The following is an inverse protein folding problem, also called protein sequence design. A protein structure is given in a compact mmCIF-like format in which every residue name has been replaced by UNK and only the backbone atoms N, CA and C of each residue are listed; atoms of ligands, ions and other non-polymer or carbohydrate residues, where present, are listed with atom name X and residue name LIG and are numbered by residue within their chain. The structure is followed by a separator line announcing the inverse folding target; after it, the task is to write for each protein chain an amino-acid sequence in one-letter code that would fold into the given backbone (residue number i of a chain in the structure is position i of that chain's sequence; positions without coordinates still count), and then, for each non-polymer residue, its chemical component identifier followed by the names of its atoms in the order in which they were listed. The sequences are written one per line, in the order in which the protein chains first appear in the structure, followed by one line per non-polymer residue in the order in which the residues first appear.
data_IF_515777604254
#
_entry.id   IF_515777604254
#
_cell.length_a   1.000
_cell.length_b   1.000
_cell.length_c   1.000
_cell.angle_alpha   90.00
_cell.angle_beta   90.00
_cell.angle_gamma   90.00
#
_symmetry.space_group_name_H-M   'P 1'
#
loop_
_entity.id
_entity.type
_entity.pdbx_description
1 polymer ?
#
# COMPACT_ATOMS: atom_id res chain seq x y z
N UNK A 1 8.92 -16.49 -11.99
CA UNK A 1 7.72 -17.11 -11.27
C UNK A 1 7.28 -15.79 -10.54
N UNK A 2 6.22 -15.54 -10.66
CA UNK A 2 6.02 -14.11 -9.78
C UNK A 2 5.13 -14.18 -8.12
N UNK A 3 5.94 -14.15 -7.48
CA UNK A 3 5.31 -14.65 -5.60
C UNK A 3 4.28 -13.09 -5.57
N UNK A 4 3.32 -13.06 -5.21
CA UNK A 4 2.43 -12.24 -5.03
C UNK A 4 2.67 -12.22 -3.44
N UNK A 5 2.61 -11.11 -2.76
CA UNK A 5 2.52 -10.22 -1.27
C UNK A 5 3.74 -11.39 -0.52
N UNK A 6 5.15 -11.72 -0.83
CA UNK A 6 5.70 -12.62 -0.13
C UNK A 6 5.71 -12.11 1.19
N UNK A 7 4.90 -11.24 1.65
CA UNK A 7 5.18 -10.88 3.27
C UNK A 7 4.27 -10.92 3.94
N UNK A 8 3.56 -11.48 3.40
CA UNK A 8 1.83 -11.73 4.15
C UNK A 8 1.93 -12.62 5.14
N UNK A 9 1.73 -12.60 6.19
CA UNK A 9 1.75 -13.19 7.91
C UNK A 9 0.97 -14.55 7.46
N UNK A 10 0.15 -14.55 6.70
CA UNK A 10 -0.51 -16.21 6.20
C UNK A 10 0.36 -17.21 5.38
N UNK A 11 1.49 -16.81 5.17
CA UNK A 11 2.37 -17.88 4.76
C UNK A 11 3.27 -18.79 5.65
N UNK A 12 3.02 -18.05 7.23
CA UNK A 12 4.12 -18.51 7.95
C UNK A 12 3.00 -20.13 8.71
N UNK A 13 1.58 -19.67 8.37
CA UNK A 13 0.56 -21.09 8.63
C UNK A 13 -0.48 -21.88 7.40
N UNK A 14 0.74 -21.24 6.03
CA UNK A 14 0.13 -21.71 4.87
C UNK A 14 0.11 -23.59 5.06
N UNK A 15 -1.22 -23.85 4.50
CA UNK A 15 -1.07 -25.21 3.90
C UNK A 15 -1.68 -25.64 2.60
N UNK A 16 -1.17 -26.65 1.99
CA UNK A 16 -1.98 -27.17 0.67
C UNK A 16 -3.47 -27.03 0.12
N UNK A 17 -4.04 -27.58 1.80
CA UNK A 17 -6.10 -27.24 1.81
C UNK A 17 -5.95 -25.95 2.18
N UNK A 18 -5.19 -24.72 2.40
CA UNK A 18 -5.40 -24.06 2.72
C UNK A 18 -5.23 -22.92 1.16
N UNK A 19 -4.09 -23.30 0.21
CA UNK A 19 -4.23 -23.12 -1.28
C UNK A 19 -5.36 -23.04 -1.73
N UNK A 20 -5.96 -24.78 -1.39
CA UNK A 20 -6.80 -25.39 -2.72
C UNK A 20 -8.36 -24.34 -2.19
N UNK A 21 -8.41 -23.53 -1.32
CA UNK A 21 -9.60 -23.05 -0.16
C UNK A 21 -9.67 -21.57 -0.72
N UNK A 22 -8.51 -20.91 -0.95
CA UNK A 22 -8.78 -19.25 -0.98
C UNK A 22 -8.42 -18.94 -2.38
N UNK A 23 -9.55 -18.81 -3.12
CA UNK A 23 -9.79 -18.17 -4.41
C UNK A 23 -10.27 -17.20 -4.28
N UNK A 24 -9.83 -16.25 -5.96
CA UNK A 24 -10.66 -15.03 -5.88
C UNK A 24 -12.19 -15.18 -5.77
N UNK A 25 -12.81 -16.45 -5.99
CA UNK A 25 -14.37 -16.41 -5.42
C UNK A 25 -14.85 -16.14 -4.42
N UNK A 26 -13.92 -16.90 -3.53
CA UNK A 26 -13.99 -16.56 -2.25
C UNK A 26 -13.46 -16.02 -0.95
N UNK A 27 -12.19 -15.36 -1.56
CA UNK A 27 -11.72 -14.52 -0.43
C UNK A 27 -11.99 -12.90 0.21
N UNK A 28 -13.47 -12.89 -0.59
CA UNK A 28 -14.04 -11.41 -0.65
C UNK A 28 -13.15 -10.27 -0.83
N UNK A 29 -11.73 -10.37 -1.44
CA UNK A 29 -11.15 -9.36 -2.32
C UNK A 29 -11.65 -9.60 -3.77
N UNK A 30 -11.28 -8.41 -4.35
CA UNK A 30 -11.30 -7.87 -5.69
C UNK A 30 -10.45 -8.29 -6.75
N UNK A 31 -9.95 -9.43 -6.53
CA UNK A 31 -9.34 -9.64 -7.64
C UNK A 31 -9.72 -10.48 -8.49
N UNK A 32 -8.93 -10.38 -10.03
CA UNK A 32 -9.81 -10.87 -11.44
C UNK A 32 -10.22 -12.63 -10.30
N UNK A 33 -11.07 -12.87 -11.59
CA UNK A 33 -10.93 -14.69 -11.17
C UNK A 33 -10.23 -14.86 -12.31
N UNK A 34 -9.25 -15.53 -12.17
CA UNK A 34 -7.71 -16.58 -12.75
C UNK A 34 -8.15 -17.74 -12.79
N UNK A 35 -9.12 -18.27 -12.09
CA UNK A 35 -8.81 -19.67 -11.74
C UNK A 35 -8.19 -20.66 -10.58
N UNK A 36 -7.04 -19.99 -10.90
CA UNK A 36 -5.93 -20.47 -9.76
C UNK A 36 -6.38 -20.07 -8.22
N UNK A 37 -5.99 -20.65 -7.07
CA UNK A 37 -5.87 -20.50 -5.99
C UNK A 37 -4.91 -19.62 -5.56
N UNK A 38 -4.94 -18.65 -4.41
CA UNK A 38 -4.17 -17.59 -4.08
C UNK A 38 -3.07 -18.26 -3.25
N UNK A 39 -1.59 -17.96 -3.79
CA UNK A 39 -0.56 -18.26 -2.69
C UNK A 39 -0.28 -19.78 -3.41
N UNK A 40 -0.35 -19.88 -4.48
CA UNK A 40 -0.48 -21.35 -5.28
C UNK A 40 0.79 -21.48 -5.65
N UNK A 41 1.46 -20.72 -5.80
CA UNK A 41 3.04 -20.17 -6.42
C UNK A 41 3.99 -20.23 -5.15
N UNK A 42 3.67 -21.03 -3.54
CA UNK A 42 4.39 -21.20 -2.58
C UNK A 42 4.20 -22.55 -1.96
N UNK A 43 3.39 -23.14 -3.12
CA UNK A 43 2.86 -24.67 -2.85
C UNK A 43 4.35 -25.63 -2.45
N UNK A 44 5.06 -25.64 -3.71
CA UNK A 44 6.24 -26.20 -3.64
C UNK A 44 7.64 -25.70 -2.31
N UNK A 45 7.09 -24.78 -1.95
CA UNK A 45 7.98 -23.87 -0.78
C UNK A 45 7.62 -24.30 0.48
N UNK A 46 6.08 -25.46 0.39
CA UNK A 46 5.71 -25.67 1.95
C UNK A 46 6.38 -26.80 3.01
N UNK A 47 6.63 -26.46 4.14
CA UNK A 47 6.95 -27.44 5.01
C UNK A 47 6.12 -28.72 5.25
N UNK A 48 6.13 -29.84 5.03
CA UNK A 48 5.96 -30.40 6.35
C UNK A 48 4.40 -30.61 7.03
N UNK A 49 4.90 -29.77 8.30
CA UNK A 49 4.39 -29.10 9.33
C UNK A 49 3.25 -27.89 8.93
N UNK A 50 3.28 -27.83 7.52
CA UNK A 50 2.60 -26.23 7.48
C UNK A 50 3.58 -24.96 7.28
N UNK A 51 3.45 -23.95 6.62
CA UNK A 51 3.95 -22.81 6.56
C UNK A 51 5.02 -22.59 5.27
N UNK A 52 5.30 -21.52 4.86
CA UNK A 52 6.60 -20.85 3.64
C UNK A 52 7.85 -21.42 4.57
N UNK A 53 8.52 -22.53 3.71
CA UNK A 53 10.21 -22.39 4.23
C UNK A 53 10.58 -21.18 4.34
N UNK A 54 11.51 -21.12 5.74
CA UNK A 54 11.75 -19.87 5.81
C UNK A 54 11.37 -18.34 6.30
N UNK A 55 9.78 -18.48 6.65
CA UNK A 55 8.93 -17.53 6.32
C UNK A 55 8.87 -17.46 7.78
N UNK A 56 9.26 -16.45 8.57
CA UNK A 56 9.33 -16.13 9.91
C UNK A 56 8.09 -14.87 10.25
N UNK A 57 6.63 -15.15 10.93
CA UNK A 57 5.30 -14.00 11.03
C UNK A 57 6.08 -12.77 11.45
N UNK A 58 7.54 -12.93 12.07
CA UNK A 58 8.07 -11.14 11.95
C UNK A 58 7.99 -10.93 10.76
N UNK A 59 8.91 -11.11 10.06
CA UNK A 59 9.51 -10.93 8.23
C UNK A 59 7.87 -9.75 7.60
N UNK A 60 6.38 -9.87 8.28
CA UNK A 60 5.33 -9.38 7.78
C UNK A 60 4.97 -7.99 7.95
N UNK A 61 5.99 -7.76 9.21
CA UNK A 61 5.99 -6.30 9.31
C UNK A 61 6.90 -5.74 9.82
N UNK A 62 7.61 -6.30 10.78
CA UNK A 62 8.44 -5.96 11.27
C UNK A 62 9.46 -5.40 10.45
N UNK A 63 10.93 -4.67 10.35
CA UNK A 63 11.77 -3.73 9.92
C UNK A 63 11.07 -3.46 8.76
N UNK A 64 9.64 -3.35 8.57
CA UNK A 64 8.57 -2.20 7.29
C UNK A 64 9.82 -1.59 6.71
N UNK A 65 10.26 -0.34 7.61
CA UNK A 65 11.41 0.62 7.54
C UNK A 65 12.90 -0.49 7.18
N UNK A 66 12.92 -0.61 6.53
CA UNK A 66 14.74 -1.59 6.75
C UNK A 66 15.86 -0.65 6.40
N UNK A 67 16.79 -0.29 6.73
CA UNK A 67 18.03 0.48 6.61
C UNK A 67 18.89 -0.45 5.48
N UNK A 68 19.21 0.47 4.73
CA UNK A 68 19.81 -0.73 3.27
C UNK A 68 20.87 -1.05 4.07
N UNK A 69 21.46 -1.07 5.32
CA UNK A 69 23.05 -1.24 5.80
C UNK A 69 22.62 -2.57 7.17
N UNK A 70 21.62 -2.39 7.20
CA UNK A 70 21.08 -3.36 8.42
C UNK A 70 20.89 -4.83 8.23
N UNK A 71 21.54 -5.69 8.75
CA UNK A 71 20.91 -7.10 8.76
C UNK A 71 20.00 -7.37 9.21
N UNK A 72 20.00 -8.74 8.61
CA UNK A 72 18.67 -9.53 8.83
C UNK A 72 18.97 -10.42 8.10
N UNK A 73 19.68 -11.59 8.69
CA UNK A 73 19.81 -12.88 7.83
C UNK A 73 19.08 -13.75 7.95
N UNK A 74 17.43 -14.06 8.81
CA UNK A 74 16.70 -14.43 8.34
C UNK A 74 15.72 -13.74 7.05
N UNK A 75 15.43 -12.69 7.52
CA UNK A 75 14.55 -12.17 6.15
C UNK A 75 15.72 -12.33 4.80
N UNK A 76 16.76 -12.25 4.52
CA UNK A 76 17.79 -12.43 3.56
C UNK A 76 17.52 -14.00 3.07
N UNK A 77 17.85 -14.83 4.14
CA UNK A 77 17.86 -16.60 3.52
C UNK A 77 16.11 -16.83 3.26
N UNK A 78 14.92 -15.95 3.20
CA UNK A 78 13.78 -16.29 2.70
C UNK A 78 13.95 -15.91 1.90
N UNK A 79 14.10 -14.83 1.29
CA UNK A 79 13.96 -14.39 -0.27
C UNK A 79 15.02 -14.86 -1.03
N UNK A 80 16.29 -15.09 -0.55
CA UNK A 80 17.20 -16.07 -1.58
C UNK A 80 16.40 -17.55 -1.43
N UNK A 81 15.81 -17.94 -0.84
CA UNK A 81 14.90 -19.47 -1.07
C UNK A 81 13.49 -19.07 -2.05
N UNK A 82 13.58 -17.98 -2.02
CA UNK A 82 12.24 -17.14 -3.15
C UNK A 82 12.73 -17.71 -4.65
N UNK A 83 14.10 -16.91 -4.33
CA UNK A 83 14.90 -16.69 -6.01
C UNK A 83 15.09 -17.91 -6.28
N UNK A 84 15.87 -18.90 -5.62
CA UNK A 84 16.58 -19.88 -5.72
C UNK A 84 15.37 -20.85 -6.23
N UNK A 85 14.24 -20.62 -5.58
CA UNK A 85 13.11 -21.74 -6.28
C UNK A 85 12.80 -21.41 -7.76
N UNK A 86 12.43 -19.84 -7.83
CA UNK A 86 11.91 -19.49 -9.32
C UNK A 86 13.08 -20.26 -10.37
N UNK A 87 14.54 -19.66 -10.49
CA UNK A 87 15.98 -20.04 -10.36
C UNK A 87 15.77 -21.38 -11.09
N UNK A 88 15.79 -22.23 -10.35
CA UNK A 88 15.46 -23.80 -10.52
C UNK A 88 14.15 -24.44 -11.07
N UNK A 89 13.51 -23.42 -11.62
CA UNK A 89 12.60 -23.93 -12.65
C UNK A 89 12.63 -22.79 -13.86
N UNK A 90 13.82 -22.55 -14.36
CA UNK A 90 14.50 -21.67 -14.92
C UNK A 90 13.87 -20.23 -15.24
N UNK A 91 12.95 -19.67 -14.21
CA UNK A 91 12.25 -18.62 -14.57
C UNK A 91 12.76 -17.43 -13.88
N UNK A 92 12.52 -16.04 -14.35
CA UNK A 92 12.91 -15.07 -13.36
C UNK A 92 11.87 -14.65 -12.06
N UNK A 93 12.67 -14.49 -11.04
CA UNK A 93 11.92 -14.19 -9.77
C UNK A 93 11.09 -13.01 -10.10
N UNK A 94 10.21 -12.78 -9.81
CA UNK A 94 9.29 -11.48 -9.36
C UNK A 94 8.63 -11.26 -8.14
N UNK A 95 8.76 -10.27 -7.26
CA UNK A 95 8.26 -10.35 -5.87
C UNK A 95 7.64 -9.15 -5.62
N UNK A 96 6.04 -9.06 -5.88
CA UNK A 96 5.49 -8.14 -6.03
C UNK A 96 4.49 -7.96 -4.87
N UNK A 97 4.99 -7.08 -3.69
CA UNK A 97 4.33 -6.62 -2.31
C UNK A 97 3.87 -5.17 -1.95
N UNK A 98 3.54 -4.55 -1.74
CA UNK A 98 3.83 -3.05 -1.13
C UNK A 98 4.28 -3.19 0.10
N UNK A 99 4.76 -4.19 0.92
CA UNK A 99 5.37 -4.23 1.99
C UNK A 99 6.82 -3.92 1.91
N UNK A 100 7.08 -3.96 0.19
CA UNK A 100 8.21 -3.89 -0.12
C UNK A 100 9.06 -2.45 0.13
N UNK A 101 8.29 -1.32 -0.52
CA UNK A 101 8.25 -0.17 -0.17
C UNK A 101 9.56 0.41 0.95
N UNK A 102 9.06 0.42 2.10
CA UNK A 102 9.68 0.76 3.44
C UNK A 102 11.32 -0.11 3.69
N UNK A 103 11.89 -1.01 2.48
CA UNK A 103 12.76 -1.71 2.89
C UNK A 103 13.65 -1.94 1.22
N UNK A 104 13.34 -1.28 0.04
CA UNK A 104 13.37 -0.91 -1.02
C UNK A 104 15.22 -1.38 -1.11
N UNK A 105 15.77 -0.45 -0.36
CA UNK A 105 16.84 0.22 0.35
C UNK A 105 17.77 -1.37 0.39
N UNK A 106 17.05 -1.98 1.40
CA UNK A 106 17.95 -3.72 1.81
C UNK A 106 18.23 -4.16 0.58
N UNK A 107 16.84 -4.33 0.07
CA UNK A 107 15.92 -5.62 -1.08
C UNK A 107 17.64 -5.49 -2.25
N UNK A 108 17.69 -3.57 -2.84
CA UNK A 108 18.35 -3.31 -3.46
C UNK A 108 20.04 -4.23 -3.79
N UNK A 109 20.29 -3.73 -2.14
CA UNK A 109 22.04 -3.97 -1.80
C UNK A 109 22.39 -5.10 -1.92
N UNK A 110 20.93 -5.93 -1.39
CA UNK A 110 21.20 -7.81 -1.38
C UNK A 110 21.46 -8.53 -2.24
N UNK A 111 20.14 -8.15 -2.98
CA UNK A 111 19.62 -9.13 -4.05
C UNK A 111 19.54 -8.39 -5.54
N UNK A 112 20.12 -7.11 -6.05
CA UNK A 112 19.96 -6.36 -6.84
C UNK A 112 18.51 -6.17 -7.40
N UNK A 113 18.72 -6.47 -8.53
CA UNK A 113 17.43 -7.16 -9.46
C UNK A 113 16.76 -5.23 -9.68
N UNK A 114 15.80 -5.34 -10.81
CA UNK A 114 14.88 -4.36 -10.74
C UNK A 114 13.84 -3.89 -10.16
N UNK A 115 13.82 -2.66 -9.66
CA UNK A 115 13.31 -2.25 -8.67
C UNK A 115 12.07 -1.11 -9.40
N UNK A 116 10.91 -1.99 -9.74
CA UNK A 116 9.64 -1.24 -10.19
C UNK A 116 8.19 -0.85 -9.03
N UNK A 117 8.26 0.30 -9.00
CA UNK A 117 7.40 1.25 -7.58
C UNK A 117 6.18 1.82 -8.68
N UNK A 118 5.01 0.97 -7.91
CA UNK A 118 3.45 1.05 -8.13
C UNK A 118 3.08 2.37 -7.67
N UNK A 119 2.73 3.47 -7.71
CA UNK A 119 1.99 4.43 -7.14
C UNK A 119 0.77 4.47 -7.71
N UNK A 120 -0.41 5.33 -6.81
CA UNK A 120 -1.66 5.40 -6.84
C UNK A 120 -2.62 6.34 -5.96
N UNK A 121 -3.19 7.00 -6.43
CA UNK A 121 -3.91 8.26 -5.94
C UNK A 121 -4.55 7.46 -4.25
N UNK A 122 -3.70 8.71 -3.32
CA UNK A 122 -3.62 8.15 -2.25
C UNK A 122 -5.46 7.87 -1.50
N UNK A 123 -6.37 8.67 -1.92
CA UNK A 123 -7.33 9.33 -1.22
C UNK A 123 -8.37 8.04 -1.95
N UNK A 124 -8.22 7.23 -3.38
CA UNK A 124 -8.95 6.18 -3.97
C UNK A 124 -8.33 4.81 -3.35
N UNK A 125 -6.61 5.09 -2.85
CA UNK A 125 -6.20 3.61 -2.04
C UNK A 125 -6.57 3.41 -0.88
N UNK A 126 -6.62 4.79 -0.07
CA UNK A 126 -7.43 4.58 1.51
C UNK A 126 -8.77 4.25 1.58
N UNK A 127 -9.73 5.23 0.68
CA UNK A 127 -11.04 4.84 0.08
C UNK A 127 -11.28 2.95 -0.32
N UNK A 128 -10.39 2.65 -0.77
CA UNK A 128 -10.78 0.87 -1.12
C UNK A 128 -10.41 0.49 0.01
N UNK A 129 -9.20 0.70 0.74
CA UNK A 129 -9.40 -0.20 2.19
C UNK A 129 -10.17 0.11 3.27
N UNK A 130 -11.10 1.52 3.49
CA UNK A 130 -11.82 1.75 4.10
C UNK A 130 -13.02 1.34 4.26
N UNK A 131 -13.66 0.96 2.84
CA UNK A 131 -14.87 0.21 2.24
C UNK A 131 -14.70 -0.92 2.97
N UNK A 132 -13.80 -1.42 2.89
CA UNK A 132 -14.00 -2.65 3.46
C UNK A 132 -14.35 -3.11 5.24
N UNK A 133 -14.67 -1.77 5.86
CA UNK A 133 -15.46 -2.18 7.09
C UNK A 133 -16.43 -2.59 7.12
N UNK A 134 -17.01 -3.58 7.62
CA UNK A 134 -18.11 -4.69 8.47
C UNK A 134 -18.21 -4.05 9.89
N UNK A 135 -19.42 -3.36 10.13
CA UNK A 135 -19.74 -2.41 11.55
C UNK A 135 -18.57 -1.67 11.75
N UNK A 136 -18.44 -0.60 12.68
CA UNK A 136 -17.60 0.48 12.89
C UNK A 136 -16.45 -0.37 13.31
N UNK A 137 -15.55 -1.28 12.79
CA UNK A 137 -14.45 -1.86 13.47
C UNK A 137 -13.33 -1.45 12.05
N UNK A 138 -12.12 -1.36 11.97
CA UNK A 138 -11.18 -0.95 11.82
C UNK A 138 -10.53 -2.42 10.44
N UNK A 139 -10.63 -2.28 9.30
CA UNK A 139 -10.32 -3.69 8.69
C UNK A 139 -8.71 -3.56 8.98
N UNK A 140 -8.26 -5.18 8.48
CA UNK A 140 -7.14 -5.27 8.62
C UNK A 140 -6.24 -4.51 8.00
N UNK A 141 -6.38 -3.85 6.90
CA UNK A 141 -5.67 -2.71 5.89
C UNK A 141 -5.32 -1.64 6.61
N UNK A 142 -6.08 -1.31 7.87
CA UNK A 142 -6.05 -0.02 8.53
C UNK A 142 -4.90 -0.32 9.87
N UNK A 143 -4.96 -1.76 10.54
CA UNK A 143 -4.81 -2.75 11.48
C UNK A 143 -3.49 -2.30 11.05
N UNK A 144 -2.84 -2.95 10.13
CA UNK A 144 -1.62 -2.73 9.21
C UNK A 144 -0.86 -1.39 9.48
N UNK A 145 -1.55 -0.38 9.34
CA UNK A 145 -0.89 1.15 9.08
C UNK A 145 -0.88 1.36 10.39
N UNK A 146 -1.51 1.44 11.15
CA UNK A 146 -1.79 1.30 12.87
C UNK A 146 0.08 0.85 13.40
N UNK A 147 0.13 -0.29 13.14
CA UNK A 147 1.23 -1.17 13.48
C UNK A 147 2.52 -0.69 13.22
N UNK A 148 2.55 -0.15 11.44
CA UNK A 148 3.45 0.21 10.85
C UNK A 148 4.06 1.56 11.27
N UNK A 149 3.24 2.13 11.44
CA UNK A 149 3.36 3.87 12.11
C UNK A 149 3.67 4.27 13.53
N UNK A 150 3.26 2.82 14.52
CA UNK A 150 3.93 2.60 15.36
C UNK A 150 5.16 2.88 15.84
N UNK A 151 6.00 1.67 15.15
CA UNK A 151 6.51 1.53 14.84
C UNK A 151 7.90 2.12 13.91
N UNK A 152 7.67 2.57 13.36
CA UNK A 152 8.45 2.88 11.88
C UNK A 152 9.63 4.24 12.19
N UNK A 153 10.69 3.96 12.00
CA UNK A 153 12.17 5.19 12.22
C UNK A 153 11.29 6.20 11.41
N UNK A 154 11.75 7.41 12.34
CA UNK A 154 10.89 8.50 11.39
C UNK A 154 9.56 9.30 11.44
N UNK A 155 8.83 7.91 12.32
CA UNK A 155 7.26 7.81 11.98
C UNK A 155 6.96 7.82 13.50
N UNK A 156 7.61 8.67 14.36
CA UNK A 156 7.61 8.72 15.58
C UNK A 156 6.64 10.04 16.22
N UNK A 157 6.72 11.17 15.45
CA UNK A 157 6.30 12.19 15.63
C UNK A 157 4.44 12.36 14.86
N UNK A 158 4.20 11.60 13.83
CA UNK A 158 3.33 11.16 13.54
C UNK A 158 2.52 9.83 14.38
N UNK A 159 3.21 9.37 14.92
CA UNK A 159 2.40 8.54 15.93
C UNK A 159 1.79 9.13 16.99
N UNK A 160 2.51 10.21 18.11
CA UNK A 160 2.29 10.37 19.26
C UNK A 160 0.87 11.37 18.54
N UNK A 161 0.98 12.09 17.35
CA UNK A 161 0.33 12.89 17.03
C UNK A 161 -1.68 12.11 17.01
N UNK A 162 -1.34 10.44 16.34
CA UNK A 162 -2.13 9.95 16.57
C UNK A 162 -2.60 9.13 18.11
N UNK A 163 -1.80 9.18 18.74
CA UNK A 163 -1.53 8.34 19.96
C UNK A 163 -1.53 7.24 19.41
N UNK A 164 -1.00 6.55 18.75
CA UNK A 164 -0.31 5.22 18.71
C UNK A 164 1.00 5.19 19.23
N UNK A 165 1.08 3.82 19.96
CA UNK A 165 2.40 3.30 20.68
C UNK A 165 2.84 1.71 20.44
N UNK A 166 3.78 1.60 19.97
CA UNK A 166 4.07 -0.18 19.85
C UNK A 166 3.58 -0.90 20.49
N UNK A 167 3.43 -1.85 21.28
CA UNK A 167 2.94 -2.83 21.58
C UNK A 167 4.28 -3.71 21.20
N UNK A 168 4.40 -5.14 22.51
CA UNK A 168 5.18 -5.69 22.35
C UNK A 168 3.72 -6.97 22.20
N UNK A 169 5.26 -8.34 22.28
CA UNK A 169 4.39 -9.19 21.70
C UNK A 169 4.38 -9.90 19.73
N UNK A 170 3.82 -10.79 19.69
CA UNK A 170 3.75 -11.01 17.92
C UNK A 170 2.97 -10.24 17.39
N UNK A 171 2.77 -10.36 16.12
CA UNK A 171 2.07 -9.66 15.37
C UNK A 171 0.38 -9.80 15.36
N UNK A 172 0.21 -10.97 15.98
CA UNK A 172 -1.58 -10.73 16.26
C UNK A 172 -2.04 -10.22 17.51
N UNK A 173 -0.87 -10.41 18.42
CA UNK A 173 -1.30 -9.40 19.90
C UNK A 173 -1.01 -7.75 20.00
N UNK A 174 -0.14 -7.09 19.02
CA UNK A 174 -0.20 -6.21 18.07
C UNK A 174 -1.00 -5.81 17.65
N UNK A 175 -1.55 -6.62 16.71
CA UNK A 175 -3.23 -5.73 15.83
C UNK A 175 -4.15 -6.38 16.81
N UNK A 176 -3.89 -6.97 17.67
CA UNK A 176 -4.99 -6.78 18.93
C UNK A 176 -5.15 -6.04 19.41
N UNK A 177 -3.89 -5.26 20.03
CA UNK A 177 -3.31 -4.03 21.30
C UNK A 177 -4.07 -2.96 19.72
N UNK A 178 -3.80 -2.86 18.90
CA UNK A 178 -4.25 -1.74 17.93
C UNK A 178 -5.97 -1.70 17.96
N UNK A 179 -6.22 -2.56 17.70
CA UNK A 179 -8.09 -2.69 17.22
C UNK A 179 -8.54 -2.36 18.35
N UNK A 180 -8.33 -3.36 19.56
CA UNK A 180 -8.70 -2.34 21.21
C UNK A 180 -8.46 -1.13 21.19
N UNK A 181 -7.67 -0.60 21.08
CA UNK A 181 -7.21 0.86 20.79
C UNK A 181 -8.27 1.81 20.19
N UNK A 182 -8.32 1.06 18.59
CA UNK A 182 -8.42 2.15 18.13
C UNK A 182 -9.86 1.98 17.21
N UNK A 183 -10.56 0.57 17.92
CA UNK A 183 -11.96 0.44 17.15
C UNK A 183 -13.18 1.25 16.62
N UNK A 184 -13.29 2.19 17.26
CA UNK A 184 -13.79 3.72 17.29
C UNK A 184 -13.41 4.87 17.12
N UNK A 185 -12.25 4.83 16.37
CA UNK A 185 -11.41 5.24 15.75
C UNK A 185 -12.19 6.29 14.69
N UNK A 186 -12.49 7.91 14.61
CA UNK A 186 -12.80 8.14 13.09
C UNK A 186 -12.17 8.27 12.12
N UNK A 187 -12.90 8.27 11.02
CA UNK A 187 -12.07 8.15 9.16
C UNK A 187 -10.69 8.82 9.48
N UNK A 188 -11.27 9.79 10.10
CA UNK A 188 -9.69 10.99 9.47
C UNK A 188 -8.46 10.03 10.38
N UNK A 189 -8.39 9.01 11.34
CA UNK A 189 -7.04 8.93 12.10
C UNK A 189 -6.71 7.34 11.68
N UNK A 190 -7.71 6.65 10.57
CA UNK A 190 -7.26 5.87 9.92
C UNK A 190 -6.65 6.54 8.60
N UNK A 191 -6.98 7.90 7.88
CA UNK A 191 -6.94 8.44 7.05
C UNK A 191 -5.74 8.93 6.86
N UNK A 192 -4.84 9.43 8.60
CA UNK A 192 -4.08 10.24 8.86
C UNK A 192 -2.74 8.91 9.12
N UNK A 193 -2.78 7.76 9.42
CA UNK A 193 -1.87 6.76 9.71
C UNK A 193 -1.55 6.02 8.07
N UNK A 194 -2.67 6.14 7.48
CA UNK A 194 -2.87 5.33 5.80
C UNK A 194 -1.50 6.47 5.17
N UNK A 195 -2.14 7.56 4.93
CA UNK A 195 -0.81 8.61 4.90
C UNK A 195 0.62 9.00 5.44
N UNK A 196 0.63 8.58 6.73
CA UNK A 196 1.92 8.58 6.93
C UNK A 196 2.98 7.89 6.97
N UNK A 197 2.64 6.64 6.62
CA UNK A 197 2.84 5.12 6.08
C UNK A 197 2.99 5.14 4.83
N UNK A 198 2.32 5.41 4.22
CA UNK A 198 2.42 5.98 2.43
C UNK A 198 3.46 7.06 2.05
N UNK A 199 3.29 8.05 2.66
CA UNK A 199 4.35 9.01 2.37
C UNK A 199 5.73 8.63 2.55
N UNK A 200 6.07 8.08 3.93
CA UNK A 200 7.15 7.44 4.26
C UNK A 200 7.82 5.99 3.45
N UNK A 201 6.85 5.68 3.22
CA UNK A 201 7.50 4.22 1.92
C UNK A 201 7.94 4.89 0.78
N UNK A 202 7.14 6.09 -0.55
CA UNK A 202 7.55 6.23 -1.31
C UNK A 202 8.45 7.55 -1.19
N UNK A 203 8.70 8.09 -0.49
CA UNK A 203 10.27 9.05 0.17
C UNK A 203 11.13 8.10 0.50
N UNK A 204 11.16 6.68 0.97
CA UNK A 204 12.15 5.96 1.26
C UNK A 204 12.12 4.98 -0.48
N UNK A 205 11.10 4.95 -0.91
CA UNK A 205 11.52 4.00 -2.60
C UNK A 205 11.59 4.67 -3.73
N UNK A 206 11.31 6.19 -3.80
CA UNK A 206 11.22 6.92 -4.96
C UNK A 206 12.58 6.83 -5.86
N UNK A 207 13.44 7.29 -4.58
CA UNK A 207 15.09 7.51 -5.07
C UNK A 207 15.86 6.38 -5.30
N UNK A 208 15.03 5.19 -5.01
CA UNK A 208 15.87 3.75 -5.32
C UNK A 208 15.06 2.74 -6.50
N UNK A 209 14.13 3.48 -6.74
CA UNK A 209 13.10 3.00 -8.13
C UNK A 209 14.04 2.74 -9.50
N UNK A 210 14.10 1.92 -9.97
CA UNK A 210 14.43 2.01 -11.75
C UNK A 210 13.41 2.32 -12.77
N UNK A 211 11.99 2.04 -12.54
CA UNK A 211 11.32 2.53 -12.65
C UNK A 211 9.49 2.93 -11.83
N UNK A 212 8.94 4.38 -12.46
CA UNK A 212 7.79 4.50 -11.26
C UNK A 212 6.95 4.51 -12.66
N UNK A 213 5.46 3.36 -11.92
CA UNK A 213 4.55 3.02 -12.66
C UNK A 213 3.29 4.05 -11.78
N UNK A 214 2.63 4.98 -12.48
CA UNK A 214 1.60 5.44 -12.24
C UNK A 214 0.20 4.61 -12.68
N UNK A 215 -0.54 3.69 -11.81
CA UNK A 215 -1.21 3.02 -11.84
C UNK A 215 -2.57 3.48 -12.04
N UNK A 216 -2.94 4.98 -11.78
CA UNK A 216 -3.84 5.69 -12.18
C UNK A 216 -4.01 5.76 -14.12
N UNK A 217 -3.22 5.54 -14.26
CA UNK A 217 -3.36 5.93 -15.95
C UNK A 217 -2.74 4.56 -16.43
N UNK A 218 -2.59 3.58 -15.84
CA UNK A 218 -1.92 2.27 -16.75
C UNK A 218 -3.00 1.72 -17.50
N UNK A 219 -4.49 1.82 -17.07
CA UNK A 219 -5.87 1.33 -17.70
C UNK A 219 -6.62 2.28 -18.24
N UNK A 220 -6.37 3.37 -18.28
CA UNK A 220 -6.35 4.47 -18.86
C UNK A 220 -6.25 5.12 -20.17
N UNK A 221 -4.90 4.96 -20.28
CA UNK A 221 -4.05 5.52 -21.04
C UNK A 221 -3.27 4.63 -22.08
N UNK A 222 -3.48 4.22 -23.03
CA UNK A 222 -2.72 2.95 -24.10
C UNK A 222 -1.48 3.06 -24.51
N UNK A 223 -0.90 4.77 -24.63
CA UNK A 223 0.18 5.34 -24.81
C UNK A 223 0.90 4.65 -23.77
N UNK A 224 0.52 5.27 -22.62
CA UNK A 224 1.53 5.39 -21.16
C UNK A 224 1.69 3.62 -20.79
N UNK A 225 0.63 2.47 -21.29
CA UNK A 225 0.28 1.47 -21.07
C UNK A 225 2.12 0.71 -21.60
N UNK A 226 2.07 0.89 -23.02
CA UNK A 226 2.88 0.45 -24.17
C UNK A 226 3.99 1.54 -23.55
N UNK A 227 4.33 2.65 -23.14
CA UNK A 227 5.34 2.52 -22.74
C UNK A 227 6.38 1.87 -21.83
N UNK A 228 4.83 1.69 -20.61
CA UNK A 228 5.62 1.16 -19.52
C UNK A 228 5.70 -0.47 -19.95
N UNK A 229 5.05 -1.09 -20.75
CA UNK A 229 5.48 -2.51 -21.08
C UNK A 229 7.35 -2.45 -21.49
N UNK A 230 7.32 -1.79 -23.00
CA UNK A 230 8.53 -1.65 -22.87
C UNK A 230 9.64 -1.22 -22.78
N UNK A 231 9.37 -0.77 -21.00
CA UNK A 231 10.34 -0.07 -20.14
C UNK A 231 10.33 -1.32 -19.63
N UNK A 232 9.67 -2.12 -18.91
CA UNK A 232 10.13 -3.30 -18.46
C UNK A 232 10.30 -4.06 -18.93
N UNK A 233 10.04 -4.19 -20.31
CA UNK A 233 11.09 -5.46 -21.39
C UNK A 233 12.54 -5.06 -21.26
N UNK A 234 12.76 -3.57 -21.32
CA UNK A 234 14.03 -3.32 -21.48
C UNK A 234 14.91 -3.48 -20.81
N UNK A 235 14.45 -3.16 -19.39
CA UNK A 235 14.95 -3.40 -18.05
C UNK A 235 15.21 -4.79 -17.76
N UNK A 236 14.02 -5.71 -17.89
CA UNK A 236 14.09 -7.06 -17.12
C UNK A 236 14.21 -8.20 -17.80
N UNK A 237 14.13 -7.97 -19.37
CA UNK A 237 13.93 -9.05 -20.54
C UNK A 237 12.73 -9.45 -20.27
N UNK A 238 11.43 -8.93 -19.29
CA UNK A 238 9.99 -9.84 -19.31
C UNK A 238 9.03 -8.83 -19.76
N UNK A 239 8.41 -9.66 -21.20
CA UNK A 239 7.45 -8.96 -21.85
C UNK A 239 6.22 -9.15 -21.17
N UNK A 240 5.40 -7.84 -20.89
CA UNK A 240 3.99 -7.64 -20.14
C UNK A 240 2.80 -7.39 -21.16
N UNK A 241 1.83 -7.84 -21.09
CA UNK A 241 0.94 -7.01 -21.94
C UNK A 241 -0.08 -6.66 -21.12
N UNK A 242 -0.91 -4.90 -21.15
CA UNK A 242 -1.76 -4.27 -20.12
C UNK A 242 -2.92 -3.99 -20.65
N UNK A 243 -2.88 -4.79 -22.08
CA UNK A 243 -4.30 -4.80 -22.56
C UNK A 243 -5.89 -5.16 -21.75
N UNK A 244 -5.79 -6.15 -20.54
CA UNK A 244 -6.63 -6.33 -19.79
C UNK A 244 -6.48 -5.59 -18.24
N UNK A 245 -6.06 -4.57 -18.40
CA UNK A 245 -5.78 -3.83 -16.93
C UNK A 245 -6.90 -2.91 -16.91
N UNK A 246 -7.22 -2.69 -15.89
CA UNK A 246 -8.40 -2.43 -15.29
C UNK A 246 -8.21 -0.97 -14.26
N UNK A 247 -8.57 -0.05 -14.40
CA UNK A 247 -8.56 0.97 -13.71
C UNK A 247 -9.98 0.93 -12.51
N UNK A 248 -9.93 0.95 -11.41
CA UNK A 248 -11.38 0.51 -10.48
C UNK A 248 -11.96 2.18 -10.85
N UNK A 249 -13.69 2.07 -10.78
CA UNK A 249 -13.71 3.38 -10.93
C UNK A 249 -13.70 3.73 -9.33
N UNK A 250 -13.44 5.15 -9.07
CA UNK A 250 -13.50 5.47 -7.90
C UNK A 250 -14.71 5.54 -6.82
N UNK A 251 -14.11 5.60 -5.34
CA UNK A 251 -15.04 4.78 -4.22
C UNK A 251 -15.87 5.91 -4.46
N UNK A 252 -17.35 5.72 -4.42
CA UNK A 252 -17.94 6.76 -3.93
C UNK A 252 -18.31 6.87 -2.14
N UNK A 253 -19.43 8.21 -2.27
CA UNK A 253 -19.67 8.92 -0.66
C UNK A 253 -18.81 10.10 -0.56
N UNK A 254 -19.45 10.66 0.93
CA UNK A 254 -18.66 11.76 1.05
C UNK A 254 -18.37 11.29 2.45
N UNK A 255 -17.25 10.91 3.41
CA UNK A 255 -16.57 10.41 4.42
C UNK A 255 -16.25 12.07 4.56
N UNK A 256 -16.51 12.02 6.14
CA UNK A 256 -15.83 13.30 6.97
C UNK A 256 -14.53 13.30 7.16
N UNK A 257 -14.00 13.65 6.01
CA UNK A 257 -13.01 13.89 6.20
C UNK A 257 -11.98 14.80 5.15
N UNK A 258 -11.48 15.92 6.52
CA UNK A 258 -10.93 16.85 5.55
C UNK A 258 -9.51 16.76 5.21
N UNK A 259 -9.21 15.91 3.88
CA UNK A 259 -8.20 15.00 3.19
C UNK A 259 -7.05 15.93 2.88
N UNK A 260 -7.21 17.26 2.60
CA UNK A 260 -6.18 17.97 2.64
C UNK A 260 -5.52 18.74 3.70
N UNK A 261 -6.50 18.77 4.81
CA UNK A 261 -5.88 19.41 5.93
C UNK A 261 -5.09 18.27 6.62
N UNK A 262 -6.20 16.93 7.12
CA UNK A 262 -5.10 15.89 7.72
C UNK A 262 -3.61 15.63 6.92
N UNK A 263 -3.87 15.67 5.65
CA UNK A 263 -2.64 15.57 4.96
C UNK A 263 -0.86 16.65 5.36
N UNK A 264 -1.31 17.93 4.79
CA UNK A 264 -0.72 18.73 5.59
C UNK A 264 -0.14 18.48 6.91
N UNK A 265 -1.06 18.70 7.64
CA UNK A 265 -0.71 18.07 9.30
C UNK A 265 0.08 17.47 9.30
N UNK A 266 -0.05 16.09 8.61
CA UNK A 266 1.01 14.86 8.67
C UNK A 266 1.90 15.29 7.98
N UNK A 267 2.16 15.45 7.02
CA UNK A 267 3.60 15.87 6.26
C UNK A 267 3.87 16.97 7.29
N UNK A 268 3.59 17.84 7.77
CA UNK A 268 4.10 18.83 8.96
C UNK A 268 4.78 18.16 10.03
N UNK A 269 3.92 17.53 10.24
CA UNK A 269 4.43 16.11 11.91
C UNK A 269 5.30 15.38 11.51
N UNK A 270 5.46 14.98 9.91
CA UNK A 270 6.84 13.74 9.43
C UNK A 270 7.80 15.11 9.07
N UNK A 271 8.00 16.47 9.30
CA UNK A 271 8.76 16.79 8.93
C UNK A 271 9.17 16.66 7.02
N UNK A 272 8.23 16.40 6.41
CA UNK A 272 8.24 15.69 5.28
C UNK A 272 8.39 17.11 4.19
N UNK A 273 8.16 18.10 4.13
CA UNK A 273 7.76 18.96 3.08
C UNK A 273 8.83 19.38 2.42
N UNK A 274 10.44 19.58 3.02
CA UNK A 274 11.23 19.84 2.17
C UNK A 274 11.80 18.78 1.36
N UNK A 275 11.43 17.65 2.20
CA UNK A 275 11.55 16.37 0.97
C UNK A 275 10.82 16.17 -0.45
N UNK A 276 9.50 16.46 0.06
CA UNK A 276 8.30 16.22 -1.03
C UNK A 276 8.93 17.46 -2.03
N UNK A 277 9.22 18.66 -1.98
CA UNK A 277 8.79 19.64 -2.95
C UNK A 277 10.72 20.14 -3.00
N UNK A 278 11.49 19.35 -3.03
CA UNK A 278 13.03 19.18 -3.66
C UNK A 278 13.02 18.75 -4.64
N UNK A 279 13.75 19.07 -6.21
CA UNK A 279 13.78 18.29 -7.23
C UNK A 279 14.38 17.33 -7.16
N UNK A 280 13.58 16.01 -8.12
CA UNK A 280 13.96 14.54 -7.99
C UNK A 280 13.30 13.54 -8.19
N UNK A 281 13.23 12.49 -7.96
CA UNK A 281 12.24 10.84 -7.84
C UNK A 281 10.86 11.44 -7.28
N UNK A 282 11.37 12.20 -5.80
CA UNK A 282 10.11 12.11 -4.52
C UNK A 282 9.26 13.35 -5.45
N UNK A 283 9.60 14.12 -6.25
CA UNK A 283 8.20 14.92 -6.86
C UNK A 283 7.39 14.56 -7.50
N UNK A 284 7.07 13.26 -8.29
CA UNK A 284 6.23 12.73 -8.41
C UNK A 284 5.28 12.52 -7.86
N UNK A 285 5.85 11.64 -6.05
CA UNK A 285 4.66 11.71 -5.26
C UNK A 285 4.02 12.96 -4.81
N UNK A 286 4.41 14.48 -4.84
CA UNK A 286 4.43 15.73 -4.63
C UNK A 286 3.26 16.03 -5.65
N UNK A 287 3.21 15.81 -6.74
CA UNK A 287 2.50 15.81 -7.80
C UNK A 287 1.13 14.66 -7.70
N UNK A 288 1.30 13.72 -7.44
CA UNK A 288 0.09 13.03 -7.00
C UNK A 288 -0.30 13.32 -5.76
N UNK A 289 -0.34 13.83 -4.60
CA UNK A 289 -0.78 14.45 -3.63
C UNK A 289 -1.20 16.03 -4.05
N UNK A 290 -0.81 16.50 -4.74
CA UNK A 290 -1.58 17.80 -5.16
C UNK A 290 -2.67 17.82 -6.39
N UNK A 291 -2.52 16.52 -7.17
CA UNK A 291 -3.79 16.18 -7.35
C UNK A 291 -4.52 15.46 -6.76
N UNK A 292 -4.59 14.42 -6.07
CA UNK A 292 -5.62 13.81 -5.03
C UNK A 292 -6.16 15.15 -3.87
N UNK A 293 -5.91 15.93 -3.90
CA UNK A 293 -5.95 16.54 -2.93
C UNK A 293 -5.69 18.21 -3.10
N UNK A 294 -6.76 18.62 -3.84
CA UNK A 294 -6.77 20.14 -5.07
C UNK A 294 -7.07 20.55 -3.74
N UNK A 295 -6.61 22.13 -4.25
CA UNK A 295 -6.81 23.46 -2.97
C UNK A 295 -7.97 23.48 -3.08
N UNK A 296 -8.69 24.11 -1.63
CA UNK A 296 -10.37 24.25 -1.49
C UNK A 296 -10.51 25.71 -2.08
N UNK A 297 -11.25 25.36 -3.14
CA UNK A 297 -11.93 26.69 -3.81
C UNK A 297 -12.21 27.72 -2.63
N UNK A 298 -11.56 28.54 -2.19
CA UNK A 298 -12.38 29.79 -1.52
C UNK A 298 -13.76 29.88 -1.76
N UNK A 299 -14.14 29.15 -0.89
CA UNK A 299 -15.72 29.24 -0.74
C UNK A 299 -16.03 30.90 -0.09
N UNK A 300 -16.29 31.79 -0.85
CA UNK A 300 -16.40 32.86 -0.17
C UNK A 300 -18.33 33.08 0.67
N UNK A 301 -18.41 33.78 1.28
CA UNK A 301 -19.67 34.16 2.03
C UNK A 301 -20.77 34.33 1.18
N UNK A 302 -20.22 35.03 0.25
CA UNK A 302 -20.89 35.32 -1.02
C UNK A 302 -21.54 33.81 -1.97
N UNK A 303 -20.62 32.69 -2.03
CA UNK A 303 -20.82 31.74 -3.04
C UNK A 303 -21.77 30.56 -2.06
N UNK A 304 -21.56 30.88 -0.89
CA UNK A 304 -22.20 30.16 0.26
C UNK A 304 -23.73 30.88 0.45
N UNK A 305 -23.82 32.46 0.34
CA UNK A 305 -25.21 32.51 0.26
C UNK A 305 -26.06 32.67 -1.05
N UNK A 306 -25.05 32.54 -2.28
CA UNK A 306 -25.68 32.25 -3.44
C UNK A 306 -26.30 30.86 -3.35
N UNK A 307 -25.25 29.92 -2.76
CA UNK A 307 -25.90 28.22 -3.15
C UNK A 307 -27.16 28.37 -2.25
N UNK A 308 -27.14 29.01 -1.42
CA UNK A 308 -27.81 28.89 -0.80
C UNK A 308 -29.43 29.63 -1.02
N UNK A 309 -29.79 30.93 -1.63
CA UNK A 309 -30.28 31.10 -2.20
C UNK A 309 -31.06 30.37 -3.38
N UNK A 310 -29.95 29.53 -3.80
CA UNK A 310 -30.44 28.88 -5.09
C UNK A 310 -31.26 27.49 -4.87
N UNK A 311 -30.75 27.39 -3.45
CA UNK A 311 -31.53 25.98 -3.19
C UNK A 311 -32.92 26.47 -2.61
N UNK A 312 -32.93 27.34 -2.32
CA UNK A 312 -34.46 28.41 -1.04
C UNK A 312 -35.43 28.45 -2.58
N UNK A 313 -34.83 29.11 -3.41
CA UNK A 313 -35.71 29.58 -4.91
C UNK A 313 -36.30 27.76 -5.89
N UNK A 314 -35.05 26.69 -5.32
CA UNK A 314 -35.70 25.28 -6.29
C UNK A 314 -37.15 24.99 -5.20
N UNK A 315 -37.16 25.11 -4.34
CA UNK A 315 -37.50 24.84 -3.22
C UNK A 315 -39.21 25.18 -2.96
N UNK A 316 -39.23 26.99 -3.12
CA UNK A 316 -40.26 27.36 -3.69
C UNK A 316 -41.25 27.53 -5.31
N UNK A 317 -40.39 27.02 -5.51
CA UNK A 317 -41.03 26.24 -7.18
C UNK A 317 -41.65 25.13 -7.17
N UNK A 318 -41.54 24.24 -6.31
CA UNK A 318 -42.29 22.83 -6.37
C UNK A 318 -43.29 23.10 -5.49
N UNK A 319 -43.54 23.76 -4.51
CA UNK A 319 -45.35 24.45 -4.00
C UNK A 319 -46.20 25.04 -4.94
#
# INVERSE_FOLDING_TARGET
MAYYEPWHEQLARLTPERIERERPATSGLRHPNEGLPYLSEFAGLLRPDGGVQGFETRLALDGYFLSADQEDPGQAAYVETLIAAARREDRTPVLACCRTLGRIGWLRRRFGGTHIVLIRDPVQQWRSFYSLRKRPRPTYFELCQYVILSEAAGGEAGARRLGLAASQGDLADRIHAARKRLKRAPARVSFAAFLAVYVLSYVAALPRADLVIDVDRLGGDPEYARTMATAIEVLTGVKLDFADCRTPPPHAGRLPVDYRREAVAMIEALDLSAALTAPGPVQTLYRKLVRALPERETVTPWTQMLTAWRRKRLSVAKA
#
